data_IF_379742049270
#
_entry.id   IF_379742049270
#
_cell.length_a   1.000
_cell.length_b   1.000
_cell.length_c   1.000
_cell.angle_alpha   90.00
_cell.angle_beta   90.00
_cell.angle_gamma   90.00
#
_symmetry.space_group_name_H-M   'P 1'
#
loop_
_entity.id
_entity.type
_entity.pdbx_description
1 polymer ?
#
# COMPACT_ATOMS: atom_id res chain seq x y z
N UNK A 1 40.43 -50.13 31.67
CA UNK A 1 39.50 -49.42 30.31
C UNK A 1 38.52 -48.63 31.23
N UNK A 2 38.24 -47.74 30.03
CA UNK A 2 37.17 -46.42 30.74
C UNK A 2 37.51 -45.92 32.19
N UNK A 3 37.96 -44.45 31.87
CA UNK A 3 38.00 -43.51 33.39
C UNK A 3 37.03 -42.39 32.59
N UNK A 4 35.77 -42.28 33.89
CA UNK A 4 35.06 -41.16 33.12
C UNK A 4 35.10 -39.58 33.25
N UNK A 5 34.82 -38.57 32.45
CA UNK A 5 34.99 -37.33 32.26
C UNK A 5 34.44 -36.64 32.68
N UNK A 6 35.19 -35.58 33.72
CA UNK A 6 34.74 -35.04 34.06
C UNK A 6 33.58 -33.93 34.03
N UNK A 7 32.58 -34.19 35.01
CA UNK A 7 31.07 -33.57 34.98
C UNK A 7 31.46 -31.47 35.04
N UNK A 8 32.45 -31.10 35.48
CA UNK A 8 32.68 -29.20 35.54
C UNK A 8 33.10 -29.00 34.34
N UNK A 9 33.22 -29.60 33.35
CA UNK A 9 34.11 -29.05 31.62
C UNK A 9 32.92 -28.72 30.84
N UNK A 10 31.64 -29.14 31.40
CA UNK A 10 30.32 -29.01 30.38
C UNK A 10 30.08 -28.08 30.63
N UNK A 11 29.77 -27.25 31.75
CA UNK A 11 29.05 -26.11 32.37
C UNK A 11 29.37 -24.60 31.23
N UNK A 12 31.17 -24.89 31.26
CA UNK A 12 31.54 -23.44 30.48
C UNK A 12 31.10 -23.10 29.45
N UNK A 13 30.64 -24.14 28.32
CA UNK A 13 30.07 -23.80 27.10
C UNK A 13 29.08 -23.81 27.23
N UNK A 14 27.65 -23.72 27.92
CA UNK A 14 26.52 -23.27 28.03
C UNK A 14 26.17 -21.83 28.51
N UNK A 15 27.49 -20.73 28.58
CA UNK A 15 27.19 -19.57 29.60
C UNK A 15 27.23 -18.79 28.13
N UNK A 16 27.79 -19.35 26.93
CA UNK A 16 28.73 -18.24 25.68
C UNK A 16 27.24 -17.97 25.38
N UNK A 17 25.93 -18.23 25.46
CA UNK A 17 25.26 -18.15 23.92
C UNK A 17 24.14 -17.16 24.55
N UNK A 18 24.18 -16.82 25.77
CA UNK A 18 23.38 -15.75 26.60
C UNK A 18 23.98 -14.14 26.32
N UNK A 19 24.63 -14.24 25.51
CA UNK A 19 24.89 -12.95 25.02
C UNK A 19 24.89 -12.22 23.59
N UNK A 20 24.45 -12.79 22.83
CA UNK A 20 23.61 -11.75 22.09
C UNK A 20 22.81 -10.82 22.35
N UNK A 21 22.50 -9.35 22.59
CA UNK A 21 22.12 -8.29 22.39
C UNK A 21 21.10 -8.81 21.15
N UNK A 22 19.90 -8.93 21.59
CA UNK A 22 18.88 -8.84 20.27
C UNK A 22 19.25 -7.34 19.04
N UNK A 23 19.37 -7.88 18.04
CA UNK A 23 19.35 -6.61 17.41
C UNK A 23 18.18 -5.33 17.40
N UNK A 24 18.66 -4.58 17.44
CA UNK A 24 17.87 -3.34 17.80
C UNK A 24 16.24 -3.32 16.89
N UNK A 25 15.53 -3.83 17.39
CA UNK A 25 14.14 -3.64 17.11
C UNK A 25 14.38 -1.94 16.44
N UNK A 26 13.87 -2.20 15.48
CA UNK A 26 13.90 -1.05 14.33
C UNK A 26 12.61 -0.61 14.61
N UNK A 27 11.63 -0.20 15.57
CA UNK A 27 11.04 0.48 15.94
C UNK A 27 10.23 0.99 14.27
N UNK A 28 9.03 0.84 14.80
CA UNK A 28 8.73 1.33 13.03
C UNK A 28 8.57 2.90 13.44
N UNK A 29 8.91 3.48 12.65
CA UNK A 29 9.27 5.33 12.75
C UNK A 29 7.50 5.74 13.01
N UNK A 30 6.75 5.04 12.70
CA UNK A 30 5.24 5.02 12.50
C UNK A 30 4.45 4.39 14.28
N UNK A 31 3.90 5.37 14.63
CA UNK A 31 2.92 4.82 15.57
C UNK A 31 1.59 5.22 15.38
N UNK A 32 0.34 4.11 15.80
CA UNK A 32 -1.08 4.45 15.54
C UNK A 32 -1.36 4.83 17.11
N UNK A 33 -2.05 6.07 17.10
CA UNK A 33 -2.63 6.96 17.87
C UNK A 33 -4.35 7.00 17.80
N UNK A 34 -5.13 5.67 18.53
CA UNK A 34 -6.47 5.10 18.78
C UNK A 34 -7.34 6.12 19.67
N UNK A 35 -7.92 7.23 19.16
CA UNK A 35 -9.15 7.28 19.79
C UNK A 35 -10.37 6.74 19.47
N UNK A 36 -11.12 6.93 20.67
CA UNK A 36 -12.22 5.68 21.03
C UNK A 36 -12.51 4.48 21.36
N UNK A 37 -13.28 3.48 21.95
CA UNK A 37 -13.01 2.18 21.76
C UNK A 37 -13.20 1.32 20.66
N UNK A 38 -12.56 0.75 20.16
CA UNK A 38 -12.33 -0.29 19.23
C UNK A 38 -14.24 -0.96 18.85
N UNK A 39 -14.37 -1.30 17.97
CA UNK A 39 -15.85 -1.23 17.33
C UNK A 39 -16.89 -0.72 17.90
N UNK A 40 -16.59 1.15 17.72
CA UNK A 40 -17.63 1.58 17.97
C UNK A 40 -17.58 2.76 17.12
N UNK A 41 -18.52 3.27 16.58
CA UNK A 41 -18.57 4.84 15.20
C UNK A 41 -17.45 5.84 15.82
N UNK A 42 -17.24 5.91 16.71
CA UNK A 42 -16.39 7.07 17.04
C UNK A 42 -14.74 6.67 17.12
N UNK A 43 -14.32 5.60 16.73
CA UNK A 43 -13.13 4.66 17.04
C UNK A 43 -12.56 5.41 15.52
N UNK A 44 -11.17 6.03 16.12
CA UNK A 44 -10.24 6.46 15.04
C UNK A 44 -8.80 5.97 15.02
N UNK A 45 -7.96 5.41 14.27
CA UNK A 45 -6.89 5.07 13.98
C UNK A 45 -5.48 6.43 13.55
N UNK A 46 -5.11 7.31 13.91
CA UNK A 46 -4.46 8.44 13.29
C UNK A 46 -3.24 7.10 13.28
N UNK A 47 -2.30 7.81 12.41
CA UNK A 47 -0.74 7.64 12.32
C UNK A 47 -0.15 8.85 12.88
N UNK A 48 1.07 8.15 13.24
CA UNK A 48 2.20 9.61 14.19
C UNK A 48 3.22 8.70 13.56
N UNK A 49 4.08 10.13 13.00
CA UNK A 49 5.47 9.85 12.86
C UNK A 49 6.36 11.16 13.88
N UNK A 50 6.92 10.35 14.62
CA UNK A 50 8.09 11.52 15.91
C UNK A 50 6.47 12.05 16.50
N UNK A 51 5.80 11.47 16.94
CA UNK A 51 5.25 12.09 17.59
C UNK A 51 3.62 12.86 17.24
N UNK A 52 3.88 13.50 15.65
CA UNK A 52 2.78 14.18 14.29
C UNK A 52 2.09 13.07 13.77
N UNK A 53 0.91 13.54 13.73
CA UNK A 53 0.04 12.78 13.42
C UNK A 53 0.38 13.48 11.79
N UNK A 54 -0.03 12.04 10.91
CA UNK A 54 0.60 12.22 9.12
C UNK A 54 -0.60 10.89 8.38
N UNK A 55 -1.38 11.71 7.27
CA UNK A 55 -2.16 10.80 6.91
C UNK A 55 -1.36 9.67 5.97
N UNK A 56 -2.04 8.04 6.65
CA UNK A 56 -1.81 7.02 5.86
C UNK A 56 -2.28 7.26 4.53
N UNK A 57 -2.79 7.88 3.55
CA UNK A 57 -3.17 7.89 2.41
C UNK A 57 -1.99 8.79 1.78
N UNK A 58 -1.19 9.63 2.59
CA UNK A 58 -0.97 10.78 1.61
C UNK A 58 0.93 10.90 1.87
N UNK A 59 0.91 10.80 3.66
CA UNK A 59 2.29 11.51 3.86
C UNK A 59 3.08 10.32 4.27
N UNK A 60 2.74 9.01 4.11
CA UNK A 60 4.01 8.48 4.50
C UNK A 60 4.35 7.83 2.80
N UNK A 61 5.69 7.59 2.33
CA UNK A 61 5.97 7.60 1.39
C UNK A 61 5.40 6.06 0.69
N UNK A 62 5.39 6.00 -0.57
CA UNK A 62 5.25 4.03 -0.91
C UNK A 62 6.20 3.73 -1.08
N UNK A 63 7.57 4.01 -1.28
CA UNK A 63 8.18 3.52 -1.30
C UNK A 63 9.20 3.28 -0.25
N UNK A 64 9.37 2.43 0.83
CA UNK A 64 10.06 2.38 2.11
C UNK A 64 11.81 2.26 1.26
N UNK A 65 11.99 1.58 0.75
CA UNK A 65 13.32 1.60 -0.51
C UNK A 65 13.42 0.71 -1.99
N UNK A 66 13.47 2.50 -2.79
CA UNK A 66 12.77 2.40 -3.92
C UNK A 66 14.12 1.62 -4.98
N UNK A 67 15.04 1.32 -4.31
CA UNK A 67 16.52 0.71 -5.07
C UNK A 67 16.23 -0.62 -4.75
N UNK A 68 15.44 -0.97 -3.52
CA UNK A 68 15.70 -2.77 -3.45
C UNK A 68 13.94 -2.86 -3.88
N UNK A 69 12.96 -1.75 -4.18
CA UNK A 69 11.69 -2.45 -4.81
C UNK A 69 10.67 -2.50 -2.97
N UNK A 70 11.28 -2.22 -2.44
CA UNK A 70 10.52 -2.43 -0.70
C UNK A 70 9.60 -1.05 -0.93
N UNK A 71 8.12 -1.59 -0.38
CA UNK A 71 7.08 -0.48 -0.34
C UNK A 71 6.64 -0.80 1.01
N UNK A 72 6.16 0.62 2.07
CA UNK A 72 5.48 1.01 2.97
C UNK A 72 4.05 0.36 3.05
N UNK A 73 3.19 -0.68 3.74
CA UNK A 73 2.03 -1.20 3.64
C UNK A 73 1.66 -0.08 4.58
N UNK A 74 0.35 -0.33 4.77
CA UNK A 74 -0.73 0.58 5.97
C UNK A 74 -1.50 -0.90 5.92
N UNK A 75 -1.26 -1.12 7.50
CA UNK A 75 -2.47 -2.48 7.74
C UNK A 75 -3.47 -1.65 8.38
N UNK A 76 -4.94 -2.31 7.57
CA UNK A 76 -6.18 -1.85 8.05
C UNK A 76 -6.88 -2.83 8.78
N UNK A 77 -6.88 -4.29 8.30
CA UNK A 77 -7.43 -5.18 9.05
C UNK A 77 -6.70 -6.67 9.10
N UNK A 78 -6.17 -6.63 10.19
CA UNK A 78 -5.38 -8.02 11.31
C UNK A 78 -6.08 -9.40 10.32
N UNK A 79 -5.08 -9.87 10.09
CA UNK A 79 -5.33 -11.49 9.99
C UNK A 79 -6.70 -11.91 10.91
N UNK A 80 -7.61 -12.76 10.47
CA UNK A 80 -8.58 -13.37 11.15
C UNK A 80 -9.67 -12.56 12.40
N UNK A 81 -9.50 -11.13 11.76
CA UNK A 81 -10.41 -10.43 12.13
C UNK A 81 -12.05 -9.62 11.04
N UNK A 82 -12.97 -9.18 11.53
CA UNK A 82 -13.91 -8.87 11.05
C UNK A 82 -14.50 -7.32 10.49
N UNK A 83 -14.11 -6.43 11.58
CA UNK A 83 -14.33 -5.52 11.43
C UNK A 83 -13.80 -5.00 10.34
N UNK A 84 -14.62 -3.90 9.14
CA UNK A 84 -14.50 -3.83 7.98
C UNK A 84 -13.55 -2.69 8.73
N UNK A 85 -12.14 -2.25 8.51
CA UNK A 85 -11.59 -0.84 9.32
C UNK A 85 -11.02 -0.37 7.61
N UNK A 86 -10.84 0.89 7.34
CA UNK A 86 -10.51 1.59 6.12
C UNK A 86 -10.04 2.76 6.45
N UNK A 87 -9.14 3.54 5.40
CA UNK A 87 -8.53 4.62 5.75
C UNK A 87 -9.71 5.44 5.02
N UNK A 88 -9.98 6.67 5.85
CA UNK A 88 -10.84 7.73 5.40
C UNK A 88 -10.67 8.67 4.81
N UNK A 89 -11.18 8.73 3.46
CA UNK A 89 -11.11 9.41 2.29
C UNK A 89 -10.92 10.89 3.09
N UNK A 90 -12.98 11.35 3.06
CA UNK A 90 -13.03 12.04 3.58
C UNK A 90 -12.61 12.77 4.93
N UNK A 91 -12.03 12.47 5.97
CA UNK A 91 -11.91 12.56 7.21
C UNK A 91 -10.38 13.41 6.96
N UNK A 92 -10.32 14.73 7.57
CA UNK A 92 -8.88 15.24 7.55
C UNK A 92 -7.48 13.75 8.36
N UNK A 93 -6.35 14.26 7.33
CA UNK A 93 -5.50 13.19 8.08
C UNK A 93 -6.31 11.99 7.55
N UNK A 94 -6.93 11.69 7.41
CA UNK A 94 -7.08 10.12 6.83
C UNK A 94 -6.80 8.78 7.58
N UNK A 95 -8.17 8.92 8.89
CA UNK A 95 -7.35 8.26 9.93
C UNK A 95 -8.30 6.84 9.51
N UNK A 96 -8.37 5.40 10.37
CA UNK A 96 -8.50 4.54 9.86
C UNK A 96 -9.74 4.02 10.65
N UNK A 97 -10.68 4.03 9.68
CA UNK A 97 -12.32 4.05 10.70
C UNK A 97 -12.79 2.36 9.98
N UNK A 98 -13.52 2.37 11.19
CA UNK A 98 -14.59 1.32 10.53
C UNK A 98 -15.66 2.06 9.47
N UNK A 99 -16.19 0.83 8.60
CA UNK A 99 -16.81 1.09 7.60
C UNK A 99 -18.53 1.16 8.18
N UNK A 100 -19.34 2.18 7.55
CA UNK A 100 -20.79 2.21 8.63
C UNK A 100 -21.53 1.53 7.03
N UNK A 101 -22.47 0.71 6.97
CA UNK A 101 -23.23 0.08 6.48
C UNK A 101 -25.10 0.84 6.71
N UNK A 102 -25.91 1.27 6.12
CA UNK A 102 -26.79 1.55 6.92
C UNK A 102 -27.58 2.17 8.61
N UNK A 103 -25.95 2.73 9.10
CA UNK A 103 -25.73 3.34 9.93
C UNK A 103 -25.52 2.23 11.10
N UNK A 104 -24.91 0.88 11.07
CA UNK A 104 -24.43 0.45 11.62
C UNK A 104 -22.78 -0.26 11.18
N UNK A 105 -22.11 -0.37 11.93
CA UNK A 105 -20.76 -0.55 11.74
C UNK A 105 -20.94 -2.06 11.31
N UNK A 106 -19.69 -1.87 9.85
CA UNK A 106 -19.49 -3.43 9.08
C UNK A 106 -18.72 -4.15 9.76
N UNK A 107 -19.51 -5.37 9.59
CA UNK A 107 -18.67 -6.38 9.79
C UNK A 107 -18.88 -7.62 8.59
N UNK A 108 -17.47 -8.19 7.94
CA UNK A 108 -17.28 -8.84 6.80
C UNK A 108 -17.71 -10.55 7.61
N UNK A 109 -18.53 -11.01 7.12
CA UNK A 109 -18.95 -12.75 7.55
C UNK A 109 -17.59 -13.47 7.53
N UNK A 110 -18.05 -14.60 8.65
CA UNK A 110 -17.38 -15.88 7.96
C UNK A 110 -18.35 -16.87 7.20
N UNK A 111 -17.04 -16.71 5.87
CA UNK A 111 -17.76 -18.11 4.57
C UNK A 111 -16.76 -18.94 4.85
N UNK A 112 -17.44 -20.43 5.53
CA UNK A 112 -16.64 -21.21 5.50
C UNK A 112 -15.51 -22.01 4.50
N UNK A 113 -14.50 -21.83 4.10
CA UNK A 113 -13.99 -22.39 5.75
C UNK A 113 -12.88 -21.11 6.13
N UNK A 114 -12.88 -20.00 5.67
CA UNK A 114 -12.99 -18.92 6.24
C UNK A 114 -13.08 -17.90 7.44
N UNK A 115 -11.80 -17.37 7.98
CA UNK A 115 -12.17 -16.78 9.68
C UNK A 115 -12.21 -15.65 9.26
N UNK A 116 -12.81 -14.75 8.83
CA UNK A 116 -12.70 -13.37 8.85
C UNK A 116 -11.73 -13.04 7.75
N UNK A 117 -10.84 -12.33 7.13
CA UNK A 117 -10.06 -11.71 6.95
C UNK A 117 -8.69 -12.69 6.73
N UNK A 118 -8.30 -13.37 5.46
CA UNK A 118 -7.30 -14.63 5.66
C UNK A 118 -6.01 -14.24 5.33
N UNK A 119 -5.81 -12.45 5.09
CA UNK A 119 -4.37 -11.94 5.26
C UNK A 119 -4.41 -10.87 6.32
N UNK A 120 -3.25 -10.27 6.30
CA UNK A 120 -3.47 -8.70 6.82
C UNK A 120 -3.72 -7.77 5.69
N UNK A 121 -4.89 -7.09 5.85
CA UNK A 121 -5.10 -6.78 4.75
C UNK A 121 -4.92 -5.01 5.04
N UNK A 122 -4.78 -3.94 3.94
CA UNK A 122 -4.55 -2.94 3.89
C UNK A 122 -4.61 -1.83 2.38
N UNK A 123 -3.82 -1.44 2.80
CA UNK A 123 -3.29 -0.75 1.61
C UNK A 123 -1.61 0.38 1.27
N UNK A 124 -1.31 0.17 -0.02
CA UNK A 124 -0.48 0.84 -0.04
C UNK A 124 -0.90 2.53 -0.10
N UNK A 125 0.11 3.61 0.94
CA UNK A 125 0.23 4.75 0.81
C UNK A 125 0.46 5.29 -0.75
N UNK A 126 -0.22 6.70 -0.91
CA UNK A 126 0.27 7.57 -2.18
C UNK A 126 0.13 6.83 -3.57
N UNK A 127 -1.18 5.49 -3.30
CA UNK A 127 -1.39 5.31 -4.28
C UNK A 127 -3.10 5.16 -5.02
N UNK A 128 -3.75 5.59 -5.87
CA UNK A 128 -5.14 5.89 -5.81
C UNK A 128 -5.56 4.92 -7.41
N UNK A 129 -6.61 4.51 -6.95
CA UNK A 129 -7.59 3.63 -8.36
C UNK A 129 -8.22 4.39 -8.88
N UNK A 130 -8.25 5.46 -9.65
CA UNK A 130 -8.28 6.05 -10.53
C UNK A 130 -10.16 6.12 -10.73
N UNK A 131 -11.53 6.95 -10.59
CA UNK A 131 -12.63 6.48 -10.78
C UNK A 131 -12.84 7.37 -12.08
N UNK A 132 -12.48 7.82 -12.37
CA UNK A 132 -12.43 8.70 -13.87
C UNK A 132 -11.88 8.24 -14.85
N UNK A 133 -11.00 7.47 -15.05
CA UNK A 133 -10.48 6.37 -15.87
C UNK A 133 -10.98 5.03 -15.87
N UNK A 134 -11.32 4.04 -17.52
CA UNK A 134 -11.49 2.56 -17.42
C UNK A 134 -10.12 2.07 -17.15
N UNK A 135 -9.62 1.05 -16.41
CA UNK A 135 -8.60 -0.07 -16.86
C UNK A 135 -8.75 -0.78 -17.61
N UNK A 136 -7.70 -1.06 -18.71
CA UNK A 136 -8.16 -1.66 -19.94
C UNK A 136 -8.66 -3.31 -19.81
N UNK A 137 -7.71 -3.60 -18.80
CA UNK A 137 -7.79 -5.23 -17.97
C UNK A 137 -8.83 -5.82 -18.20
N UNK A 138 -9.95 -4.67 -16.57
CA UNK A 138 -11.45 -5.28 -16.14
C UNK A 138 -12.12 -4.43 -16.90
N UNK A 139 -12.06 -3.68 -17.96
CA UNK A 139 -12.74 -2.49 -18.78
C UNK A 139 -13.94 -1.67 -17.74
N UNK A 140 -13.56 -1.55 -16.59
CA UNK A 140 -14.32 -0.98 -15.63
C UNK A 140 -13.25 0.13 -14.68
N UNK A 141 -13.74 1.32 -14.22
CA UNK A 141 -13.22 2.26 -13.40
C UNK A 141 -12.81 1.85 -12.40
N UNK A 142 -11.77 2.40 -11.90
CA UNK A 142 -11.25 2.38 -10.39
C UNK A 142 -12.44 2.42 -9.11
N UNK A 143 -11.84 1.98 -8.15
CA UNK A 143 -13.33 2.15 -7.08
C UNK A 143 -12.99 3.21 -6.03
N UNK A 144 -11.84 4.51 -6.49
CA UNK A 144 -12.19 5.13 -5.37
C UNK A 144 -10.96 5.23 -4.14
N UNK A 145 -10.17 3.89 -4.02
CA UNK A 145 -9.63 3.97 -2.90
C UNK A 145 -8.14 3.84 -3.26
N UNK A 146 -7.31 3.80 -2.02
CA UNK A 146 -5.80 3.47 -2.18
C UNK A 146 -5.60 2.15 -2.87
N UNK A 147 -4.76 1.88 -3.15
CA UNK A 147 -4.49 0.35 -4.06
C UNK A 147 -4.47 -0.66 -3.13
N UNK A 148 -4.98 -1.31 -2.99
CA UNK A 148 -5.65 -2.53 -1.73
C UNK A 148 -4.46 -3.83 -1.56
N UNK A 149 -3.92 -4.40 -0.73
CA UNK A 149 -2.76 -4.98 -0.52
C UNK A 149 -2.95 -6.17 0.67
N UNK A 150 -2.83 -7.81 0.22
CA UNK A 150 -2.73 -8.89 1.03
C UNK A 150 -1.25 -9.27 1.56
N UNK A 151 -1.23 -8.88 2.75
CA UNK A 151 0.44 -9.62 3.42
C UNK A 151 -0.29 -11.01 3.68
N UNK A 152 0.86 -12.02 3.25
CA UNK A 152 0.80 -13.51 3.45
C UNK A 152 1.90 -14.11 4.35
N UNK A 153 2.56 -12.91 5.48
CA UNK A 153 3.44 -13.46 6.39
C UNK A 153 2.77 -14.00 7.46
N UNK A 154 3.79 -14.59 8.06
CA UNK A 154 2.95 -15.56 9.53
C UNK A 154 2.75 -14.66 10.37
N UNK A 155 3.29 -13.57 10.61
CA UNK A 155 2.99 -12.57 12.32
C UNK A 155 1.39 -11.81 11.59
N UNK A 156 0.56 -12.11 12.85
CA UNK A 156 -0.85 -10.70 12.68
C UNK A 156 -0.67 -9.62 12.84
N UNK A 157 -0.10 -8.72 11.80
CA UNK A 157 -0.42 -7.47 12.13
C UNK A 157 -1.51 -6.59 13.09
N UNK A 158 -1.18 -5.13 13.00
CA UNK A 158 -2.23 -4.26 13.72
C UNK A 158 -2.65 -3.41 13.05
N UNK A 159 -4.30 -2.51 13.58
CA UNK A 159 -4.73 -1.73 12.52
C UNK A 159 -3.56 -0.46 12.62
N UNK A 160 -3.32 0.39 11.69
CA UNK A 160 -2.39 1.69 11.89
C UNK A 160 -1.17 1.10 11.53
N UNK A 161 -0.21 -0.52 11.82
CA UNK A 161 1.00 -0.55 11.27
C UNK A 161 1.48 -0.21 10.23
N UNK A 162 2.38 0.18 9.80
CA UNK A 162 3.71 0.22 8.63
C UNK A 162 4.57 -0.52 8.57
N UNK A 163 4.04 -1.76 7.57
CA UNK A 163 5.19 -2.97 7.52
C UNK A 163 5.76 -2.67 6.16
N UNK A 164 6.95 -3.15 5.92
CA UNK A 164 7.64 -3.18 4.81
C UNK A 164 7.62 -4.18 4.08
N UNK A 165 7.21 -4.36 2.82
CA UNK A 165 7.03 -5.28 2.19
C UNK A 165 7.69 -5.75 0.91
N UNK A 166 7.51 -6.82 0.38
CA UNK A 166 7.56 -7.03 -0.89
C UNK A 166 6.71 -7.12 -1.68
N UNK A 167 6.54 -6.95 -3.10
CA UNK A 167 5.65 -7.69 -4.11
C UNK A 167 5.84 -8.63 -4.69
N UNK A 168 4.91 -9.53 -4.83
CA UNK A 168 5.33 -11.24 -5.11
C UNK A 168 4.01 -11.17 -6.78
N UNK A 169 3.15 -10.35 -6.35
CA UNK A 169 1.99 -10.73 -7.50
C UNK A 169 0.85 -9.31 -7.33
N UNK A 170 -0.12 -9.59 -7.83
CA UNK A 170 -1.87 -9.07 -8.12
C UNK A 170 -2.92 -10.05 -8.63
N UNK A 171 -4.21 -9.57 -8.15
CA UNK A 171 -5.49 -10.18 -8.75
C UNK A 171 -5.82 -9.04 -9.12
N UNK A 172 -6.86 -9.28 -10.45
CA UNK A 172 -7.93 -8.52 -10.82
C UNK A 172 -9.47 -8.47 -10.45
N UNK A 173 -9.71 -8.19 -9.34
CA UNK A 173 -11.01 -8.46 -9.15
C UNK A 173 -11.90 -7.41 -9.36
N UNK A 174 -12.80 -7.31 -9.69
CA UNK A 174 -14.45 -6.95 -10.17
C UNK A 174 -14.95 -7.18 -9.12
N UNK A 175 -15.05 -5.92 -8.44
CA UNK A 175 -16.19 -5.74 -7.16
C UNK A 175 -16.87 -4.67 -7.10
N UNK A 176 -18.72 -5.19 -7.30
CA UNK A 176 -19.51 -4.65 -7.76
C UNK A 176 -19.51 -3.82 -8.95
N UNK A 177 -18.66 -4.10 -10.04
CA UNK A 177 -18.31 -3.75 -10.82
C UNK A 177 -17.41 -2.48 -11.89
N UNK A 178 -16.72 -2.27 -10.03
CA UNK A 178 -15.06 -1.60 -10.00
C UNK A 178 -14.01 -2.23 -9.94
N UNK A 179 -13.20 -1.71 -10.83
CA UNK A 179 -11.11 -2.28 -10.73
C UNK A 179 -11.32 -2.06 -9.12
N UNK A 180 -10.98 -3.56 -8.43
CA UNK A 180 -10.35 -3.81 -7.33
C UNK A 180 -9.16 -4.41 -7.49
N UNK A 181 -8.06 -4.00 -7.70
CA UNK A 181 -6.70 -4.81 -7.80
C UNK A 181 -6.43 -4.83 -6.44
N UNK A 182 -6.20 -6.34 -6.46
CA UNK A 182 -5.86 -6.90 -5.24
C UNK A 182 -4.17 -7.12 -5.04
N UNK A 183 -3.01 -6.71 -4.26
CA UNK A 183 -1.66 -6.94 -4.40
C UNK A 183 -1.39 -7.76 -3.38
N UNK A 184 -0.42 -8.89 -3.63
CA UNK A 184 0.14 -9.85 -3.30
C UNK A 184 1.52 -9.52 -2.65
N UNK A 185 1.72 -8.98 -1.54
CA UNK A 185 3.17 -9.02 -0.78
C UNK A 185 3.43 -9.62 0.55
N UNK A 186 4.51 -10.14 0.79
CA UNK A 186 4.78 -10.34 2.07
C UNK A 186 5.93 -9.52 2.84
N UNK A 187 5.52 -9.37 4.19
CA UNK A 187 6.63 -8.67 5.05
C UNK A 187 8.34 -8.88 4.97
N UNK A 188 9.25 -7.73 4.50
CA UNK A 188 10.61 -8.54 4.22
C UNK A 188 11.44 -9.19 5.67
N UNK A 189 10.27 -8.71 6.96
CA UNK A 189 10.65 -9.43 8.24
C UNK A 189 10.27 -11.03 8.30
N UNK A 190 9.68 -11.80 7.38
CA UNK A 190 8.75 -12.66 7.22
C UNK A 190 9.75 -13.99 7.47
N UNK A 191 10.13 -15.32 7.93
CA UNK A 191 10.83 -15.62 7.64
C UNK A 191 11.12 -16.44 6.63
N UNK A 192 10.09 -16.58 5.52
CA UNK A 192 9.69 -17.02 4.11
C UNK A 192 9.91 -15.81 3.20
N UNK A 193 10.04 -14.75 3.68
CA UNK A 193 10.52 -13.61 2.85
C UNK A 193 11.85 -13.61 1.94
N UNK A 194 12.94 -14.27 2.66
CA UNK A 194 13.76 -14.99 1.51
C UNK A 194 13.30 -15.42 0.04
N UNK A 195 12.62 -16.46 0.43
CA UNK A 195 11.89 -17.28 -0.44
C UNK A 195 10.62 -16.93 -1.33
N UNK A 196 10.48 -15.95 -1.33
CA UNK A 196 9.69 -15.82 -2.14
C UNK A 196 9.98 -14.43 -2.58
N UNK A 197 9.83 -14.56 -4.03
CA UNK A 197 10.56 -13.60 -5.01
C UNK A 197 9.38 -12.57 -6.03
N UNK A 198 8.60 -13.69 -6.54
CA UNK A 198 7.56 -13.47 -7.65
C UNK A 198 6.33 -14.78 -7.35
N UNK A 199 5.58 -14.34 -7.57
CA UNK A 199 4.17 -15.17 -7.58
C UNK A 199 3.78 -17.18 -7.88
N UNK A 200 4.86 -17.35 -8.39
CA UNK A 200 5.39 -18.81 -8.54
C UNK A 200 5.32 -19.44 -7.03
N UNK A 201 6.27 -18.33 -6.39
CA UNK A 201 6.86 -19.08 -4.95
C UNK A 201 5.77 -19.11 -4.01
N UNK A 202 4.65 -18.27 -4.12
CA UNK A 202 3.51 -18.46 -2.81
C UNK A 202 2.84 -19.62 -3.58
N UNK A 203 2.76 -20.35 -4.32
CA UNK A 203 2.16 -21.36 -4.65
C UNK A 203 2.88 -22.78 -4.22
N UNK A 204 4.45 -22.24 -4.27
CA UNK A 204 5.66 -23.73 -3.86
C UNK A 204 5.41 -23.45 -2.28
N UNK A 205 5.24 -22.66 -1.76
CA UNK A 205 5.31 -22.14 -0.21
C UNK A 205 4.53 -22.45 0.72
N UNK A 206 3.46 -22.06 0.37
CA UNK A 206 2.28 -21.93 0.81
C UNK A 206 1.04 -21.92 -0.31
N UNK A 207 0.86 -23.63 -0.50
CA UNK A 207 -0.01 -24.00 -1.39
C UNK A 207 -1.36 -24.31 -1.05
N UNK A 208 -2.23 -23.20 -2.32
CA UNK A 208 -3.26 -22.98 -2.29
C UNK A 208 -3.99 -21.83 -1.47
N UNK A 209 -3.11 -21.11 -1.35
CA UNK A 209 -3.59 -20.13 -0.67
C UNK A 209 -3.86 -18.90 -1.60
N UNK A 210 -3.41 -18.90 -3.16
CA UNK A 210 -3.92 -18.42 -4.33
C UNK A 210 -5.28 -18.30 -4.81
N UNK A 211 -5.75 -19.80 -4.63
CA UNK A 211 -6.60 -20.63 -4.87
C UNK A 211 -7.83 -19.65 -3.70
N UNK A 212 -7.52 -19.97 -2.32
CA UNK A 212 -8.62 -19.52 -1.50
C UNK A 212 -8.99 -18.19 -1.63
N UNK A 213 -7.84 -17.11 -1.93
CA UNK A 213 -7.71 -15.72 -2.45
C UNK A 213 -8.91 -15.37 -3.35
N UNK A 214 -8.42 -16.25 -4.15
CA UNK A 214 -9.59 -16.21 -5.57
C UNK A 214 -10.91 -16.51 -4.96
N UNK A 215 -11.37 -17.49 -4.03
CA UNK A 215 -12.69 -17.73 -3.68
C UNK A 215 -13.33 -17.08 -2.60
N UNK A 216 -12.35 -16.34 -1.70
CA UNK A 216 -12.76 -15.25 -0.45
C UNK A 216 -12.97 -13.99 -1.33
N UNK A 217 -12.50 -13.44 -2.15
CA UNK A 217 -12.72 -12.20 -2.57
C UNK A 217 -13.73 -12.11 -3.49
N UNK A 218 -14.95 -13.55 -3.88
CA UNK A 218 -15.62 -13.62 -4.94
C UNK A 218 -17.08 -13.73 -3.64
N UNK A 219 -16.84 -14.78 -2.69
CA UNK A 219 -17.91 -14.73 -1.87
C UNK A 219 -18.26 -14.10 -0.76
N UNK A 220 -17.02 -12.95 -0.22
CA UNK A 220 -17.31 -12.64 1.50
C UNK A 220 -18.18 -11.82 1.37
N UNK A 221 -18.67 -10.84 0.21
CA UNK A 221 -20.57 -10.37 -0.01
C UNK A 221 -21.58 -11.20 -0.21
N UNK A 222 -21.63 -12.38 -0.15
CA UNK A 222 -22.42 -13.09 -0.77
C UNK A 222 -23.80 -13.12 0.70
N UNK A 223 -22.90 -13.08 1.79
CA UNK A 223 -23.79 -13.19 2.73
C UNK A 223 -24.23 -11.86 3.46
N UNK A 224 -24.23 -11.19 2.97
CA UNK A 224 -24.71 -9.58 2.58
C UNK A 224 -25.73 -9.30 1.88
N UNK A 225 -25.89 -10.48 1.05
CA UNK A 225 -26.78 -9.98 -0.10
C UNK A 225 -26.63 -9.81 -1.25
N UNK A 226 -25.06 -10.12 -1.83
CA UNK A 226 -24.55 -8.65 -3.22
C UNK A 226 -24.65 -10.03 -4.04
N UNK A 227 -24.12 -9.96 -5.28
CA UNK A 227 -23.99 -11.32 -5.81
C UNK A 227 -22.25 -11.10 -5.81
N UNK A 228 -21.88 -12.59 -6.53
CA UNK A 228 -20.58 -13.26 -6.42
C UNK A 228 -19.73 -11.86 -7.18
N UNK A 229 -18.69 -11.69 -6.69
CA UNK A 229 -17.25 -10.59 -7.82
C UNK A 229 -16.98 -11.93 -8.29
N UNK A 230 -16.28 -10.97 -9.60
CA UNK A 230 -15.70 -11.67 -10.43
C UNK A 230 -14.29 -11.06 -10.34
N UNK A 231 -13.02 -11.75 -11.13
CA UNK A 231 -11.76 -11.54 -11.92
C UNK A 231 -11.78 -11.46 -13.18
N UNK A 232 -11.25 -10.54 -13.88
CA UNK A 232 -10.66 -10.99 -14.83
C UNK A 232 -9.33 -11.82 -15.36
N UNK A 233 -9.09 -11.97 -16.27
CA UNK A 233 -8.09 -12.95 -16.65
C UNK A 233 -8.50 -14.58 -16.01
N UNK A 234 -9.79 -14.48 -15.75
CA UNK A 234 -10.11 -16.01 -15.18
C UNK A 234 -9.12 -16.15 -13.51
N UNK A 235 -9.38 -15.05 -12.62
CA UNK A 235 -8.57 -14.88 -11.11
C UNK A 235 -7.19 -15.38 -11.59
N UNK A 236 -6.87 -15.37 -12.22
CA UNK A 236 -5.09 -15.80 -12.71
C UNK A 236 -4.36 -14.39 -11.65
N UNK A 237 -3.88 -15.20 -10.44
CA UNK A 237 -2.55 -13.73 -9.84
C UNK A 237 -1.23 -13.70 -11.05
N UNK A 238 -1.15 -12.54 -11.43
CA UNK A 238 0.29 -11.85 -12.34
C UNK A 238 0.85 -11.79 -11.48
N UNK A 239 2.16 -11.56 -11.89
CA UNK A 239 3.57 -12.11 -11.44
C UNK A 239 4.35 -10.27 -10.68
N UNK A 240 4.90 -10.58 -10.06
CA UNK A 240 5.23 -9.36 -9.26
C UNK A 240 5.60 -8.06 -10.56
N UNK A 241 5.97 -8.46 -11.73
CA UNK A 241 6.29 -7.47 -12.38
C UNK A 241 5.01 -6.47 -13.10
N UNK A 242 3.92 -7.04 -13.62
CA UNK A 242 2.52 -6.74 -13.47
C UNK A 242 2.02 -5.60 -12.71
N UNK A 243 2.26 -6.57 -11.29
CA UNK A 243 2.24 -6.10 -10.04
C UNK A 243 2.56 -4.72 -9.74
N UNK A 244 3.82 -4.87 -10.07
CA UNK A 244 4.57 -3.07 -10.05
C UNK A 244 4.33 -2.07 -11.19
N UNK A 245 3.59 -2.72 -12.32
CA UNK A 245 3.62 -1.88 -13.50
C UNK A 245 2.24 -1.26 -12.90
N UNK A 246 0.85 -2.11 -12.55
CA UNK A 246 -0.02 -1.40 -11.76
C UNK A 246 0.50 -0.21 -10.50
N UNK A 247 1.34 -0.59 -9.70
CA UNK A 247 1.40 0.27 -8.33
C UNK A 247 2.15 1.33 -9.29
N UNK A 248 2.80 1.47 -10.07
CA UNK A 248 3.26 2.52 -10.56
C UNK A 248 1.92 3.82 -10.92
N UNK A 249 0.94 2.83 -11.96
CA UNK A 249 -0.20 3.19 -12.46
C UNK A 249 -1.06 4.48 -11.38
N UNK A 250 -1.21 3.37 -10.53
CA UNK A 250 -1.87 4.27 -9.22
C UNK A 250 -1.31 5.08 -8.87
N UNK A 251 0.03 5.27 -8.45
CA UNK A 251 0.73 6.20 -7.89
C UNK A 251 0.59 7.61 -8.91
N UNK A 252 0.86 7.44 -10.49
CA UNK A 252 0.88 8.60 -10.97
C UNK A 252 -0.64 8.95 -10.87
N UNK A 253 -1.61 8.55 -11.03
CA UNK A 253 -3.00 8.70 -10.55
C UNK A 253 -3.12 9.37 -9.27
N UNK A 254 -2.64 8.81 -8.27
CA UNK A 254 -2.30 9.55 -7.04
C UNK A 254 -1.54 10.86 -7.12
N UNK A 255 -0.80 10.60 -7.62
CA UNK A 255 -0.11 12.63 -7.90
C UNK A 255 -0.47 13.03 -8.84
N UNK A 256 -1.44 12.84 -9.71
CA UNK A 256 -2.11 13.58 -10.28
C UNK A 256 -3.10 14.31 -9.43
N UNK A 257 -3.80 13.95 -8.80
CA UNK A 257 -4.55 14.19 -6.98
C UNK A 257 -4.18 15.38 -6.72
N UNK A 258 -2.70 14.90 -6.09
CA UNK A 258 -2.33 14.99 -4.88
C UNK A 258 -1.66 16.97 -5.63
N UNK A 259 -1.68 16.38 -7.06
CA UNK A 259 -0.63 17.99 -7.60
C UNK A 259 -1.89 18.75 -8.05
N UNK A 260 -3.45 18.44 -7.80
CA UNK A 260 -4.32 19.05 -8.22
C UNK A 260 -4.35 18.85 -9.67
N UNK A 261 -3.53 18.43 -10.44
CA UNK A 261 -3.99 17.85 -12.23
C UNK A 261 -5.62 17.25 -11.97
N UNK A 262 -5.88 16.17 -11.43
CA UNK A 262 -7.11 15.60 -10.89
C UNK A 262 -7.66 16.29 -9.84
N UNK A 263 -8.61 17.12 -10.08
CA UNK A 263 -9.56 17.85 -8.88
C UNK A 263 -9.72 16.48 -7.78
N UNK A 264 -9.72 17.22 -6.51
CA UNK A 264 -10.04 15.81 -5.43
C UNK A 264 -11.38 16.08 -4.59
N UNK A 265 -12.28 16.95 -5.27
CA UNK A 265 -13.69 17.19 -4.95
C UNK A 265 -14.25 16.78 -6.71
N UNK A 266 -15.06 16.02 -6.73
CA UNK A 266 -15.81 15.84 -7.69
C UNK A 266 -17.14 14.94 -7.83
N UNK A 267 -17.78 14.94 -8.90
CA UNK A 267 -19.83 14.30 -8.55
C UNK A 267 -18.75 12.77 -8.12
N UNK A 268 -17.86 12.18 -8.45
CA UNK A 268 -17.54 10.86 -8.33
C UNK A 268 -16.59 10.23 -7.35
N UNK A 269 -15.86 11.43 -6.67
CA UNK A 269 -14.86 11.83 -5.16
C UNK A 269 -14.82 12.44 -4.41
N UNK A 270 -14.63 12.24 -3.36
CA UNK A 270 -14.12 13.47 -2.50
C UNK A 270 -13.51 12.98 -1.65
N UNK A 271 -12.11 13.40 -1.26
CA UNK A 271 -10.82 13.02 -1.11
C UNK A 271 -9.91 14.40 -0.53
N UNK A 272 -10.15 14.32 0.82
CA UNK A 272 -9.69 15.03 1.99
C UNK A 272 -7.91 15.23 1.67
N UNK A 273 -7.47 15.86 0.52
CA UNK A 273 -5.88 16.57 0.78
C UNK A 273 -5.79 18.08 1.69
N UNK A 274 -5.09 17.73 2.74
CA UNK A 274 -4.36 18.89 3.26
C UNK A 274 -3.66 19.07 2.45
N UNK A 275 -3.60 20.44 2.29
CA UNK A 275 -2.05 21.32 2.22
C UNK A 275 -1.54 21.34 3.39
N UNK A 276 -0.67 20.46 3.51
CA UNK A 276 0.58 21.09 4.45
C UNK A 276 1.69 22.16 3.80
N UNK A 277 1.51 23.32 4.53
CA UNK A 277 2.78 23.87 4.93
C UNK A 277 3.98 23.37 5.31
N UNK A 278 4.55 22.16 4.88
CA UNK A 278 5.88 21.70 4.86
C UNK A 278 6.54 22.15 3.55
N UNK A 279 8.03 22.55 3.82
CA UNK A 279 9.02 23.18 3.35
C UNK A 279 9.40 21.88 2.31
N UNK A 280 8.60 22.22 0.93
CA UNK A 280 9.26 21.38 -0.23
C UNK A 280 9.40 19.87 -0.04
N UNK A 281 8.94 18.99 -0.58
CA UNK A 281 9.11 17.58 -0.85
C UNK A 281 10.40 17.46 -1.95
N UNK A 282 10.92 16.97 -1.62
CA UNK A 282 12.43 16.93 -2.41
C UNK A 282 12.48 16.57 -3.68
N UNK A 283 11.84 15.63 -4.09
CA UNK A 283 10.98 15.06 -5.43
C UNK A 283 10.23 16.43 -6.16
N UNK A 284 9.68 16.59 -5.76
CA UNK A 284 9.16 18.28 -6.66
C UNK A 284 9.80 18.93 -7.66
N UNK A 285 11.21 18.80 -7.37
CA UNK A 285 12.23 19.43 -8.15
C UNK A 285 12.57 18.80 -9.61
N UNK A 286 12.19 17.22 -9.82
CA UNK A 286 12.90 16.93 -11.07
C UNK A 286 12.12 16.87 -11.88
N UNK A 287 11.07 18.12 -12.33
CA UNK A 287 10.49 18.29 -13.96
C UNK A 287 10.42 19.32 -14.27
N UNK A 288 11.86 20.20 -14.66
CA UNK A 288 11.34 21.09 -15.70
C UNK A 288 12.30 21.20 -16.58
N UNK A 289 11.52 21.07 -17.33
CA UNK A 289 11.47 20.97 -19.10
C UNK A 289 12.98 21.07 -19.38
N UNK A 290 13.07 20.11 -20.43
CA UNK A 290 14.64 20.34 -21.20
C UNK A 290 14.40 21.99 -21.91
N UNK A 291 15.15 22.95 -21.60
CA UNK A 291 15.32 24.18 -22.66
C UNK A 291 15.56 23.34 -24.11
N UNK A 292 14.06 23.51 -25.15
CA UNK A 292 14.06 24.21 -26.35
C UNK A 292 15.30 24.94 -26.81
N UNK A 293 16.25 24.19 -27.60
CA UNK A 293 17.31 25.51 -27.80
C UNK A 293 16.64 26.04 -29.24
N UNK A 294 16.62 27.26 -29.08
CA UNK A 294 16.10 28.33 -29.91
C UNK A 294 17.69 28.86 -30.61
N UNK A 295 17.98 29.16 -32.34
CA UNK A 295 18.79 29.56 -32.74
C UNK A 295 18.66 31.78 -32.62
N UNK A 296 19.61 32.27 -32.36
CA UNK A 296 19.43 33.27 -32.59
C UNK A 296 19.13 33.94 -33.22
N UNK A 297 18.69 34.83 -33.38
CA UNK A 297 17.86 36.42 -34.11
C UNK A 297 18.78 37.59 -33.68
N UNK A 298 19.18 37.94 -35.18
CA UNK A 298 20.52 39.12 -35.65
C UNK A 298 19.53 40.17 -34.42
N UNK A 299 20.49 41.04 -33.79
CA UNK A 299 19.96 42.29 -33.10
C UNK A 299 20.93 43.34 -34.45
N UNK A 300 19.91 44.50 -34.63
CA UNK A 300 20.81 45.34 -35.78
C UNK A 300 21.72 46.00 -34.87
N UNK A 301 23.18 46.39 -35.62
CA UNK A 301 23.57 47.31 -35.25
C UNK A 301 23.32 48.89 -35.63
N UNK A 302 23.05 49.82 -34.45
CA UNK A 302 22.86 51.17 -34.95
C UNK A 302 23.64 51.70 -35.57
N UNK A 303 23.58 53.35 -35.93
CA UNK A 303 23.31 54.01 -37.25
C UNK A 303 24.07 55.16 -37.93
N UNK A 304 24.19 54.68 -39.04
CA UNK A 304 25.60 55.80 -39.57
C UNK A 304 24.41 56.30 -40.78
N UNK A 305 24.66 57.70 -41.18
CA UNK A 305 24.19 58.61 -41.88
C UNK A 305 25.37 58.66 -43.07
N UNK A 306 25.11 58.92 -44.12
CA UNK A 306 25.03 60.02 -45.14
C UNK A 306 24.78 59.76 -46.66
N UNK A 307 23.43 60.26 -47.49
CA UNK A 307 23.83 60.86 -49.23
C UNK A 307 24.40 59.92 -50.04
N UNK A 308 23.14 59.99 -51.49
CA UNK A 308 23.42 59.12 -52.36
C UNK A 308 24.33 60.31 -53.64
N UNK A 309 25.39 59.59 -54.27
CA UNK A 309 24.77 60.41 -55.49
C UNK A 309 26.03 59.28 -56.27
N UNK A 310 24.62 59.55 -58.22
CA UNK A 310 25.34 58.50 -59.13
C UNK A 310 25.09 56.55 -59.26
#
# INVERSE_FOLDING_TARGET
MASAPNTAQRLSQHLRFLSSSPPPKMSSAYTPRLIGAPNTLDHRVFIEQNGQVVSPFHDIPLFADQGNGIFNMIVEVPRWTNAKLEISKEEPFNPIKQDIKKGRLRFVRNCFPHHGYIWNYGAFPQTWEDPTTSHAETKAKGDNDPLDVCEIGEQVGYVGQVKQVKVLGIMALLDEGETDWKIIVVDVQDPLASKLNDIEDVERHLPGLIRATNEWFRIYKIPDGKPENTFAFSGEAKNKKYATEIIHECHEAWRRLITGETPAQAPTHDISIRKHHHPELPWIRCQERPRLYQPPCRLQEAPCTYRPFQ
#
